data_IF_366886315487
#
_entry.id   IF_366886315487
#
_cell.length_a   1.000
_cell.length_b   1.000
_cell.length_c   1.000
_cell.angle_alpha   90.00
_cell.angle_beta   90.00
_cell.angle_gamma   90.00
#
_symmetry.space_group_name_H-M   'P 1'
#
loop_
_entity.id
_entity.type
_entity.pdbx_description
1 polymer ?
#
# COMPACT_ATOMS: atom_id res chain seq x y z
N UNK A 1 97.06 -4.49 -13.91
CA UNK A 1 96.07 -3.40 -14.17
C UNK A 1 96.14 -2.53 -14.69
N UNK A 2 94.26 -1.96 -15.00
CA UNK A 2 94.15 -0.56 -15.60
C UNK A 2 94.35 0.13 -14.91
N UNK A 3 94.70 1.26 -16.25
CA UNK A 3 93.83 1.94 -17.00
C UNK A 3 94.42 2.72 -18.42
N UNK A 4 94.04 2.85 -19.26
CA UNK A 4 94.58 3.93 -20.18
C UNK A 4 93.47 4.66 -20.87
N UNK A 5 93.36 6.00 -21.23
CA UNK A 5 92.58 7.00 -21.60
C UNK A 5 92.51 6.89 -23.39
N UNK A 6 91.13 7.72 -23.32
CA UNK A 6 90.87 8.01 -24.79
C UNK A 6 90.56 7.76 -25.96
N UNK A 7 89.79 7.88 -26.71
CA UNK A 7 88.80 8.65 -28.05
C UNK A 7 87.95 9.41 -28.06
N UNK A 8 88.20 10.37 -28.22
CA UNK A 8 87.16 11.21 -29.14
C UNK A 8 87.25 10.65 -30.48
N UNK A 9 85.94 10.81 -31.02
CA UNK A 9 85.31 10.67 -32.36
C UNK A 9 84.61 11.66 -32.88
N UNK A 10 85.17 12.52 -33.91
CA UNK A 10 83.88 13.82 -34.44
C UNK A 10 83.16 13.38 -35.20
N UNK A 11 81.79 14.32 -35.39
CA UNK A 11 80.77 14.14 -36.28
C UNK A 11 80.88 13.89 -37.48
N UNK A 12 79.65 13.01 -37.66
CA UNK A 12 79.15 13.47 -39.37
C UNK A 12 77.88 13.46 -39.03
N UNK A 13 77.19 14.64 -39.66
CA UNK A 13 75.94 14.37 -39.89
C UNK A 13 75.36 14.36 -41.15
N UNK A 14 74.44 13.54 -41.17
CA UNK A 14 73.84 13.04 -42.70
C UNK A 14 72.55 14.28 -42.38
N UNK A 15 71.82 14.91 -43.52
CA UNK A 15 70.80 15.69 -44.06
C UNK A 15 69.91 14.31 -44.23
N UNK A 16 69.02 14.25 -43.77
CA UNK A 16 68.04 12.89 -44.30
C UNK A 16 66.64 14.17 -44.74
N UNK A 17 66.55 13.73 -45.98
CA UNK A 17 65.05 13.93 -46.62
C UNK A 17 64.23 14.18 -46.12
N UNK A 18 63.29 14.68 -45.23
CA UNK A 18 62.14 14.97 -44.98
C UNK A 18 60.75 14.66 -46.00
N UNK A 19 60.39 13.67 -45.83
CA UNK A 19 59.21 12.74 -46.86
C UNK A 19 58.31 13.43 -46.04
N UNK A 20 57.18 14.02 -47.03
CA UNK A 20 55.70 14.62 -46.46
C UNK A 20 54.74 13.35 -45.69
N UNK A 21 54.42 13.66 -44.92
CA UNK A 21 53.14 12.60 -44.49
C UNK A 21 52.22 12.38 -45.35
N UNK A 22 51.69 11.37 -45.49
CA UNK A 22 51.33 10.72 -46.36
C UNK A 22 49.46 10.35 -45.42
N UNK A 23 48.61 10.78 -45.58
CA UNK A 23 47.12 10.90 -45.49
C UNK A 23 46.97 9.71 -44.99
N UNK A 24 46.78 9.17 -43.38
CA UNK A 24 45.68 8.17 -43.09
C UNK A 24 44.35 7.64 -43.47
N UNK A 25 44.13 6.88 -44.75
CA UNK A 25 43.36 6.21 -45.65
C UNK A 25 42.21 5.47 -44.11
N UNK A 26 40.89 6.12 -43.52
CA UNK A 26 40.45 5.62 -42.88
C UNK A 26 39.86 4.10 -43.01
N UNK A 27 39.71 2.85 -42.70
CA UNK A 27 39.27 2.18 -43.08
C UNK A 27 37.85 2.49 -43.11
N UNK A 28 36.86 1.51 -44.28
CA UNK A 28 35.96 2.22 -44.12
C UNK A 28 35.41 1.11 -42.99
N UNK A 29 33.95 1.92 -42.33
CA UNK A 29 33.50 1.51 -40.86
C UNK A 29 32.76 -0.04 -41.13
N UNK A 30 33.51 -1.37 -40.93
CA UNK A 30 32.63 -2.24 -41.11
C UNK A 30 31.57 -2.38 -40.04
N UNK A 31 30.41 -2.14 -40.66
CA UNK A 31 29.47 -1.97 -39.95
C UNK A 31 28.58 -3.14 -38.59
N UNK A 32 29.05 -2.57 -37.81
CA UNK A 32 28.80 -3.81 -36.83
C UNK A 32 27.34 -4.53 -36.74
N UNK A 33 27.38 -5.95 -36.83
CA UNK A 33 26.31 -6.42 -36.91
C UNK A 33 25.50 -5.67 -36.02
N UNK A 34 24.05 -5.02 -36.37
CA UNK A 34 22.94 -4.70 -35.13
C UNK A 34 22.80 -5.78 -34.05
N UNK A 35 23.53 -5.62 -32.36
CA UNK A 35 23.20 -6.14 -31.52
C UNK A 35 21.73 -5.98 -31.60
N UNK A 36 20.81 -6.96 -31.76
CA UNK A 36 19.41 -6.90 -31.34
C UNK A 36 19.22 -6.39 -29.53
N UNK A 37 18.61 -5.42 -29.63
CA UNK A 37 18.65 -5.06 -27.80
C UNK A 37 17.49 -5.91 -27.29
N UNK A 38 18.52 -7.03 -26.62
CA UNK A 38 17.54 -8.03 -26.04
C UNK A 38 16.58 -6.87 -25.34
N UNK A 39 15.21 -7.41 -25.46
CA UNK A 39 14.10 -6.42 -24.36
C UNK A 39 14.32 -6.10 -23.05
N UNK A 40 13.96 -5.83 -22.52
CA UNK A 40 14.53 -5.58 -20.82
C UNK A 40 13.76 -6.78 -20.56
N UNK A 41 13.62 -7.58 -19.54
CA UNK A 41 12.45 -8.59 -19.19
C UNK A 41 11.75 -7.58 -18.67
N UNK A 42 10.51 -7.87 -19.27
CA UNK A 42 9.16 -6.97 -18.69
C UNK A 42 8.89 -7.67 -17.27
N UNK A 43 9.16 -7.01 -16.45
CA UNK A 43 8.86 -7.38 -14.66
C UNK A 43 7.42 -7.38 -14.70
N UNK A 44 6.30 -8.14 -15.35
CA UNK A 44 5.18 -8.26 -14.90
C UNK A 44 5.42 -8.90 -13.13
N UNK A 45 4.46 -7.89 -12.81
CA UNK A 45 4.25 -8.17 -10.80
C UNK A 45 3.50 -9.16 -10.97
N UNK A 46 3.52 -10.18 -9.92
CA UNK A 46 2.68 -11.16 -9.89
C UNK A 46 0.85 -10.86 -9.71
N UNK A 47 0.59 -12.11 -10.67
CA UNK A 47 -1.19 -12.06 -10.12
C UNK A 47 -1.51 -13.20 -9.59
N UNK A 48 -2.24 -12.90 -8.17
CA UNK A 48 -3.14 -14.28 -7.37
C UNK A 48 -4.40 -14.71 -7.94
N UNK A 49 -4.69 -15.21 -8.14
CA UNK A 49 -5.84 -15.97 -8.66
C UNK A 49 -6.59 -17.15 -8.11
N UNK A 50 -8.12 -17.18 -7.85
CA UNK A 50 -8.43 -18.08 -6.72
C UNK A 50 -9.60 -18.22 -5.92
N UNK A 51 -9.97 -19.09 -4.98
CA UNK A 51 -10.62 -18.63 -3.81
C UNK A 51 -10.02 -18.46 -2.60
N UNK A 52 -10.36 -17.79 -1.65
CA UNK A 52 -9.33 -17.28 -0.68
C UNK A 52 -10.41 -17.37 0.68
N UNK A 53 -9.61 -16.97 1.51
CA UNK A 53 -10.14 -17.03 3.13
C UNK A 53 -10.03 -15.28 3.40
N UNK A 54 -11.04 -15.01 4.04
CA UNK A 54 -10.90 -13.16 4.06
C UNK A 54 -10.28 -13.75 5.57
N UNK A 55 -8.59 -13.23 6.05
CA UNK A 55 -8.19 -13.40 7.95
C UNK A 55 -8.82 -11.70 8.10
N UNK A 56 -9.08 -11.00 7.68
CA UNK A 56 -9.57 -9.31 8.14
C UNK A 56 -9.71 -8.56 7.47
N UNK A 57 -10.38 -7.36 7.61
CA UNK A 57 -10.78 -6.12 6.88
C UNK A 57 -10.53 -5.96 5.44
N UNK A 58 -8.97 -6.41 5.66
CA UNK A 58 -7.78 -6.08 4.26
C UNK A 58 -6.84 -7.22 3.61
N UNK A 59 -7.16 -8.09 4.39
CA UNK A 59 -6.24 -8.95 4.21
C UNK A 59 -6.67 -10.24 3.73
N UNK A 60 -6.04 -11.12 2.54
CA UNK A 60 -6.45 -12.29 1.67
C UNK A 60 -5.66 -13.18 2.26
N UNK A 61 -5.93 -14.25 2.04
CA UNK A 61 -5.49 -15.67 2.32
C UNK A 61 -5.36 -16.56 1.01
N UNK A 62 -4.77 -16.81 0.12
CA UNK A 62 -4.93 -17.89 -0.58
C UNK A 62 -3.59 -19.07 -0.56
N UNK A 63 -4.92 -20.30 -0.41
CA UNK A 63 -4.52 -21.50 0.20
C UNK A 63 -3.44 -22.43 -0.80
N UNK A 64 -3.92 -21.72 -1.87
CA UNK A 64 -3.43 -22.48 -3.19
C UNK A 64 -1.60 -22.14 -3.38
N UNK A 65 -1.44 -20.61 -3.13
CA UNK A 65 -0.13 -20.46 -3.20
C UNK A 65 0.23 -19.79 -1.82
N UNK A 66 -0.36 -20.88 -0.81
CA UNK A 66 0.19 -20.55 0.90
C UNK A 66 0.38 -19.18 1.08
N UNK A 67 0.09 -17.88 0.28
CA UNK A 67 0.36 -16.51 0.42
C UNK A 67 -0.95 -15.65 1.02
N UNK A 68 -0.62 -14.99 1.89
CA UNK A 68 -1.41 -13.65 2.48
C UNK A 68 -1.24 -12.39 1.52
N UNK A 69 -2.37 -11.74 1.18
CA UNK A 69 -1.94 -10.53 -0.21
C UNK A 69 -2.88 -9.21 0.61
N UNK A 70 -2.43 -8.23 0.94
CA UNK A 70 -3.58 -7.02 1.45
C UNK A 70 -3.90 -6.49 0.36
N UNK A 71 -4.95 -5.67 0.69
CA UNK A 71 -5.56 -4.87 0.15
C UNK A 71 -4.70 -3.65 -0.10
N UNK A 72 -4.60 -3.48 -1.35
CA UNK A 72 -3.84 -1.67 -1.50
C UNK A 72 -4.79 -0.14 -1.32
N UNK A 73 -3.82 0.76 -0.84
CA UNK A 73 -4.89 2.00 -1.02
C UNK A 73 -5.72 2.38 0.02
N UNK A 74 -6.40 1.15 0.67
CA UNK A 74 -7.10 0.99 2.04
C UNK A 74 -6.33 0.15 3.44
N UNK A 75 -7.15 0.87 4.16
CA UNK A 75 -6.87 0.57 5.38
C UNK A 75 -8.19 0.38 6.05
N UNK A 76 -8.16 -0.90 7.42
CA UNK A 76 -9.41 -1.48 7.74
C UNK A 76 -9.16 -1.62 9.25
N UNK A 77 -9.91 -1.65 10.33
CA UNK A 77 -9.90 -2.17 11.27
C UNK A 77 -9.04 -3.23 11.85
N UNK A 78 -8.15 -3.76 12.90
CA UNK A 78 -7.32 -5.13 12.89
C UNK A 78 -8.83 -5.05 13.79
N UNK A 79 -8.45 -6.93 13.81
CA UNK A 79 -9.47 -7.69 14.31
C UNK A 79 -10.38 -7.69 15.95
N UNK A 80 -9.44 -6.64 16.42
CA UNK A 80 -9.66 -6.67 18.16
C UNK A 80 -9.98 -5.29 18.58
N UNK A 81 -10.30 -4.33 17.19
CA UNK A 81 -10.40 -2.63 17.66
C UNK A 81 -11.89 -2.64 17.47
N UNK A 82 -12.38 -2.06 18.14
CA UNK A 82 -13.32 -1.16 18.75
C UNK A 82 -14.11 0.17 17.76
N UNK A 83 -14.72 0.42 17.60
CA UNK A 83 -15.37 2.28 17.42
C UNK A 83 -16.61 2.52 18.39
N UNK A 84 -16.08 3.56 19.42
CA UNK A 84 -16.65 3.90 20.52
C UNK A 84 -17.07 4.85 20.94
N UNK A 85 -18.00 5.66 21.56
CA UNK A 85 -18.14 7.02 21.78
C UNK A 85 -17.45 7.51 22.99
N UNK A 86 -16.19 8.05 23.15
CA UNK A 86 -15.20 8.09 24.21
C UNK A 86 -15.93 9.17 25.44
N UNK A 87 -17.14 9.65 24.71
CA UNK A 87 -17.69 10.44 25.92
C UNK A 87 -18.93 9.58 26.62
N UNK A 88 -18.44 8.76 26.58
CA UNK A 88 -20.06 7.81 26.83
C UNK A 88 -19.62 7.07 28.18
N UNK A 89 -19.41 8.01 29.37
CA UNK A 89 -19.23 6.89 30.73
C UNK A 89 -20.50 7.00 31.62
N UNK A 90 -21.51 7.28 31.24
CA UNK A 90 -22.78 6.62 31.65
C UNK A 90 -23.56 6.44 31.12
N UNK A 91 -23.96 4.90 30.84
CA UNK A 91 -24.48 3.97 29.89
C UNK A 91 -26.48 4.56 30.05
N UNK A 92 -26.54 4.98 31.88
CA UNK A 92 -27.93 4.99 31.75
C UNK A 92 -28.40 6.67 32.20
N UNK A 93 -27.74 7.94 31.89
CA UNK A 93 -27.57 8.76 31.78
C UNK A 93 -27.59 9.29 30.14
N UNK A 94 -26.52 8.79 29.64
CA UNK A 94 -26.39 9.24 28.31
C UNK A 94 -26.79 8.31 26.97
N UNK A 95 -27.67 7.86 26.04
CA UNK A 95 -28.09 7.45 24.87
C UNK A 95 -26.78 7.98 24.21
N UNK A 96 -25.86 6.91 23.96
CA UNK A 96 -24.94 6.82 22.89
C UNK A 96 -24.83 5.71 22.32
N UNK A 97 -24.36 5.85 20.76
CA UNK A 97 -24.32 4.40 19.56
C UNK A 97 -23.68 3.09 20.86
N UNK A 98 -23.93 1.97 20.74
CA UNK A 98 -23.38 0.90 21.00
C UNK A 98 -21.94 0.99 20.76
N UNK A 99 -21.19 0.08 21.17
CA UNK A 99 -19.63 0.46 20.61
C UNK A 99 -19.47 -0.94 19.42
N UNK A 100 -18.96 -0.21 18.13
CA UNK A 100 -19.21 -1.33 17.01
C UNK A 100 -17.98 -2.03 17.07
N UNK A 101 -18.40 -3.36 16.78
CA UNK A 101 -16.87 -4.42 16.27
C UNK A 101 -16.39 -3.85 15.10
N UNK A 102 -15.46 -3.17 14.89
CA UNK A 102 -15.30 -2.53 14.03
C UNK A 102 -14.49 -3.55 12.96
N UNK A 103 -13.26 -3.77 13.62
CA UNK A 103 -12.31 -5.32 12.86
C UNK A 103 -13.71 -6.44 12.64
N UNK A 104 -13.69 -7.13 13.22
CA UNK A 104 -14.59 -8.06 13.09
C UNK A 104 -16.23 -8.14 11.94
N UNK A 105 -16.24 -6.68 12.25
CA UNK A 105 -17.53 -6.21 10.85
C UNK A 105 -16.90 -6.38 9.72
N UNK A 106 -15.64 -5.38 9.59
CA UNK A 106 -15.05 -5.30 8.76
C UNK A 106 -14.70 -6.89 7.66
N UNK A 107 -14.30 -7.65 8.52
CA UNK A 107 -13.91 -8.89 8.32
C UNK A 107 -15.21 -9.80 7.46
N UNK A 108 -16.17 -9.82 8.32
CA UNK A 108 -17.78 -10.27 7.80
C UNK A 108 -18.05 -9.39 6.37
N UNK A 109 -17.69 -8.49 6.41
CA UNK A 109 -18.35 -7.16 5.06
C UNK A 109 -17.43 -7.99 3.91
N UNK A 110 -16.17 -7.56 3.85
CA UNK A 110 -15.63 -8.47 3.22
C UNK A 110 -15.24 -10.24 2.43
N UNK A 111 -15.70 -10.81 3.40
CA UNK A 111 -16.54 -12.11 3.36
C UNK A 111 -17.84 -12.37 2.53
N UNK A 112 -18.53 -11.40 2.95
CA UNK A 112 -19.69 -11.02 2.27
C UNK A 112 -19.78 -10.67 0.54
N UNK A 113 -18.99 -9.84 0.91
CA UNK A 113 -18.88 -9.20 -0.89
C UNK A 113 -18.03 -9.95 -1.50
N UNK A 114 -16.93 -10.49 -1.20
CA UNK A 114 -15.90 -12.10 -1.88
C UNK A 114 -17.41 -13.29 -2.02
N UNK A 115 -17.88 -13.23 -1.19
CA UNK A 115 -18.60 -14.59 -1.25
C UNK A 115 -17.74 -16.25 -1.63
N UNK A 116 -18.51 -16.58 -2.66
CA UNK A 116 -17.96 -17.84 -3.22
C UNK A 116 -17.29 -17.91 -4.33
N UNK A 117 -16.96 -16.30 -4.68
CA UNK A 117 -16.70 -16.05 -6.36
C UNK A 117 -14.64 -15.91 -5.81
N UNK A 118 -14.48 -16.30 -7.07
CA UNK A 118 -12.84 -16.33 -7.17
C UNK A 118 -12.07 -14.93 -6.75
N UNK A 119 -11.27 -14.73 -6.57
CA UNK A 119 -10.27 -13.37 -6.53
C UNK A 119 -9.09 -13.22 -7.56
N UNK A 120 -8.72 -12.24 -8.02
CA UNK A 120 -7.90 -11.70 -8.91
C UNK A 120 -7.04 -10.80 -8.12
N UNK A 121 -6.16 -10.90 -7.94
CA UNK A 121 -4.90 -9.59 -7.25
C UNK A 121 -3.71 -9.29 -8.03
N UNK A 122 -3.65 -8.13 -8.56
CA UNK A 122 -2.44 -7.91 -9.43
C UNK A 122 -1.73 -6.75 -8.13
N UNK A 123 -0.22 -7.44 -8.09
CA UNK A 123 0.46 -7.03 -7.12
C UNK A 123 0.49 -5.98 -7.62
N UNK A 124 1.20 -4.62 -6.47
CA UNK A 124 1.34 -3.70 -6.72
C UNK A 124 2.65 -3.05 -6.28
N UNK A 125 2.80 -3.26 -4.75
CA UNK A 125 4.01 -3.48 -4.41
C UNK A 125 4.33 -4.58 -3.30
N UNK A 126 5.62 -4.28 -2.18
CA UNK A 126 5.31 -5.22 -1.15
C UNK A 126 5.61 -4.69 -0.16
N UNK A 127 4.64 -4.47 0.92
CA UNK A 127 4.67 -4.52 2.12
C UNK A 127 6.21 -4.16 3.01
N UNK A 128 6.46 -3.46 4.18
CA UNK A 128 7.49 -3.68 5.14
C UNK A 128 7.57 -5.19 5.90
N UNK A 129 6.66 -5.74 6.31
CA UNK A 129 6.18 -7.18 6.47
C UNK A 129 6.32 -8.21 5.41
N UNK A 130 6.54 -7.93 4.28
CA UNK A 130 6.82 -9.10 2.93
C UNK A 130 5.79 -9.27 2.62
N UNK A 131 4.55 -9.00 3.34
CA UNK A 131 3.28 -9.19 2.33
C UNK A 131 3.03 -8.39 0.94
N UNK A 132 2.54 -9.17 0.17
CA UNK A 132 2.31 -8.67 -1.28
C UNK A 132 0.79 -7.48 -1.00
N UNK A 133 1.00 -6.04 -1.45
CA UNK A 133 -0.04 -5.34 -1.72
C UNK A 133 -0.48 -5.37 -2.90
N UNK A 134 -2.14 -5.13 -3.27
CA UNK A 134 -2.65 -5.70 -4.22
C UNK A 134 -4.00 -5.13 -4.63
N UNK A 135 -4.55 -4.55 -6.20
CA UNK A 135 -5.42 -4.67 -6.30
C UNK A 135 -6.19 -5.83 -6.55
N UNK A 136 -7.46 -5.87 -6.11
CA UNK A 136 -8.20 -7.31 -6.02
C UNK A 136 -9.76 -6.95 -6.32
N UNK A 137 -9.98 -7.99 -7.46
CA UNK A 137 -11.09 -8.09 -7.97
C UNK A 137 -11.97 -9.00 -7.67
N UNK A 138 -13.35 -9.20 -6.98
CA UNK A 138 -14.50 -10.63 -7.44
C UNK A 138 -15.50 -10.23 -8.28
N UNK A 139 -15.67 -11.38 -9.43
CA UNK A 139 -16.70 -11.26 -10.27
C UNK A 139 -16.93 -9.48 -11.01
N UNK A 140 -15.56 -9.03 -11.32
CA UNK A 140 -14.97 -7.94 -12.12
C UNK A 140 -15.28 -6.49 -11.17
N UNK A 141 -15.39 -6.46 -9.82
CA UNK A 141 -16.16 -5.79 -8.85
C UNK A 141 -14.41 -5.08 -8.34
N UNK A 142 -14.19 -4.09 -8.00
CA UNK A 142 -12.83 -3.78 -7.32
C UNK A 142 -13.78 -4.00 -5.54
N UNK A 143 -12.68 -5.20 -4.51
CA UNK A 143 -13.10 -5.11 -3.45
C UNK A 143 -12.71 -4.00 -2.29
N UNK A 144 -11.50 -2.91 -2.42
CA UNK A 144 -11.42 -1.86 -2.29
C UNK A 144 -12.50 -1.08 -2.60
N UNK A 145 -12.78 -0.62 -3.07
CA UNK A 145 -14.27 0.66 -3.47
C UNK A 145 -15.38 -0.01 -2.68
N UNK A 146 -15.41 -1.53 -3.09
CA UNK A 146 -16.93 -1.96 -1.94
C UNK A 146 -16.81 -1.55 -0.39
N UNK A 147 -15.49 -1.76 0.24
CA UNK A 147 -15.10 -1.73 1.48
C UNK A 147 -15.30 -0.08 2.43
N UNK A 148 -15.09 0.37 0.93
CA UNK A 148 -15.03 2.00 1.29
C UNK A 148 -16.36 2.56 0.61
N UNK A 149 -16.96 2.09 0.19
CA UNK A 149 -18.43 2.51 0.10
C UNK A 149 -19.00 2.31 1.21
N UNK A 150 -19.11 1.49 2.05
CA UNK A 150 -19.99 0.59 3.33
C UNK A 150 -20.09 1.51 4.49
N UNK A 151 -18.40 1.99 4.59
CA UNK A 151 -17.52 2.51 5.56
C UNK A 151 -16.59 1.38 6.44
N UNK A 152 -16.53 0.07 5.59
CA UNK A 152 -15.55 -0.38 6.56
C UNK A 152 -13.95 -0.66 6.35
N UNK A 153 -13.49 0.36 5.39
CA UNK A 153 -12.36 0.49 4.93
C UNK A 153 -12.34 2.29 4.77
N UNK A 154 -11.15 2.88 5.23
CA UNK A 154 -10.61 4.20 4.99
C UNK A 154 -9.67 4.40 3.89
N UNK A 155 -9.63 5.03 3.35
CA UNK A 155 -8.35 5.28 2.07
C UNK A 155 -6.92 5.52 3.17
N UNK A 156 -6.07 4.74 2.99
CA UNK A 156 -4.44 4.37 3.24
C UNK A 156 -3.23 5.65 3.30
N UNK A 157 -3.61 6.21 1.39
CA UNK A 157 -2.47 7.64 0.97
C UNK A 157 -3.72 8.54 0.71
N UNK A 158 -3.53 9.96 0.19
CA UNK A 158 -4.42 10.94 -0.22
C UNK A 158 -4.00 10.70 -1.81
N UNK A 159 -3.20 9.45 -2.18
CA UNK A 159 -2.34 9.33 -3.70
C UNK A 159 -2.97 8.37 -4.07
N UNK A 160 -4.21 7.52 -3.77
CA UNK A 160 -4.69 6.52 -4.30
C UNK A 160 -4.86 6.61 -5.79
N UNK A 161 -4.27 4.70 -6.29
CA UNK A 161 -4.90 4.90 -7.44
C UNK A 161 -5.92 5.41 -8.41
N UNK A 162 -7.10 5.20 -7.81
CA UNK A 162 -8.44 5.79 -8.17
C UNK A 162 -8.66 6.81 -7.20
N UNK A 163 -9.01 7.76 -8.26
CA UNK A 163 -9.15 9.47 -7.16
C UNK A 163 -10.62 9.03 -6.98
N UNK A 164 -11.57 8.27 -6.98
CA UNK A 164 -12.86 8.07 -7.06
C UNK A 164 -12.94 7.86 -5.07
N UNK A 165 -11.62 7.06 -4.55
CA UNK A 165 -11.46 6.54 -3.11
C UNK A 165 -11.56 7.30 -2.29
N UNK A 166 -11.54 8.42 -2.62
CA UNK A 166 -11.77 9.63 -1.26
C UNK A 166 -13.24 9.97 -1.34
N UNK A 167 -13.75 10.24 -2.71
CA UNK A 167 -15.43 10.74 -2.51
C UNK A 167 -16.13 9.43 -1.73
N UNK A 168 -15.68 7.93 -2.39
CA UNK A 168 -16.85 6.92 -1.46
C UNK A 168 -16.58 7.16 0.09
N UNK A 169 -15.46 6.77 0.37
CA UNK A 169 -14.96 7.28 1.92
C UNK A 169 -16.07 8.66 2.24
N UNK A 170 -15.52 9.71 1.46
CA UNK A 170 -16.17 10.83 2.66
C UNK A 170 -18.42 10.50 2.33
N UNK A 171 -18.40 9.98 1.33
CA UNK A 171 -19.85 9.46 1.20
C UNK A 171 -20.36 8.51 2.11
N UNK A 172 -19.10 7.77 2.51
CA UNK A 172 -19.61 6.51 4.18
C UNK A 172 -19.66 7.71 5.14
N UNK A 173 -18.70 8.28 5.58
CA UNK A 173 -18.59 9.08 6.36
C UNK A 173 -19.64 9.82 7.04
N UNK A 174 -20.50 10.66 5.76
CA UNK A 174 -21.50 11.13 5.67
C UNK A 174 -22.69 10.74 6.20
N UNK A 175 -22.55 9.37 5.34
CA UNK A 175 -23.83 8.73 5.47
C UNK A 175 -23.85 7.95 7.17
N UNK A 176 -22.51 7.90 7.62
CA UNK A 176 -22.36 7.01 8.76
C UNK A 176 -22.44 5.90 8.98
N UNK A 177 -22.09 5.70 8.04
CA UNK A 177 -22.15 3.86 7.14
C UNK A 177 -20.57 3.08 8.04
N UNK A 178 -20.96 1.65 8.60
CA UNK A 178 -20.11 0.76 9.24
C UNK A 178 -19.48 1.24 10.14
N UNK A 179 -18.07 1.28 10.25
CA UNK A 179 -16.80 2.36 11.55
C UNK A 179 -17.20 3.59 11.37
N UNK A 180 -18.01 4.58 10.78
CA UNK A 180 -17.94 5.55 10.70
C UNK A 180 -19.26 5.89 11.67
N UNK A 181 -20.13 4.96 12.10
CA UNK A 181 -21.20 5.25 13.25
C UNK A 181 -20.88 5.86 14.81
N UNK A 182 -19.87 5.63 15.05
CA UNK A 182 -19.52 6.20 16.27
C UNK A 182 -17.82 6.53 16.09
N UNK A 183 -17.01 7.02 16.78
CA UNK A 183 -15.30 7.54 17.07
C UNK A 183 -14.85 6.41 16.39
N UNK A 184 -13.96 5.83 15.85
CA UNK A 184 -13.09 5.20 15.49
C UNK A 184 -11.52 5.61 15.52
N UNK A 185 -10.18 5.03 16.26
CA UNK A 185 -9.11 5.13 16.20
C UNK A 185 -8.52 4.90 14.77
N UNK A 186 -7.76 6.07 14.14
CA UNK A 186 -7.03 5.87 13.27
C UNK A 186 -6.24 4.61 13.29
N UNK A 187 -6.42 3.65 12.22
CA UNK A 187 -5.75 2.14 12.46
C UNK A 187 -3.87 2.14 12.47
N UNK A 188 -3.58 3.06 12.43
CA UNK A 188 -2.03 3.62 12.66
C UNK A 188 -1.80 3.76 13.69
N UNK A 189 -2.84 4.86 14.25
CA UNK A 189 -2.90 4.63 15.20
C UNK A 189 -3.23 3.74 16.31
N UNK A 190 -3.91 2.90 15.91
CA UNK A 190 -4.20 1.73 17.02
C UNK A 190 -3.19 0.93 17.12
N UNK A 191 -2.41 0.56 16.01
CA UNK A 191 -1.37 -0.41 15.66
C UNK A 191 -0.13 0.03 16.56
N UNK A 192 -0.11 1.37 16.70
CA UNK A 192 0.81 1.91 17.83
C UNK A 192 0.88 1.80 19.25
N UNK A 193 -0.52 2.22 19.43
CA UNK A 193 -0.63 2.71 20.98
C UNK A 193 -1.29 1.22 21.87
N UNK A 194 -2.35 0.21 20.98
CA UNK A 194 -2.57 -0.35 21.30
C UNK A 194 -1.84 -2.05 22.52
N UNK A 195 -1.78 -2.01 23.53
CA UNK A 195 -0.83 -2.58 23.89
C UNK A 195 -1.27 -4.55 23.78
N UNK A 196 -2.58 -4.25 24.18
CA UNK A 196 -3.40 -5.65 24.27
C UNK A 196 -3.95 -6.07 22.60
N UNK A 197 -3.81 -6.61 22.06
CA UNK A 197 -3.98 -7.28 20.25
C UNK A 197 -4.66 -8.00 20.49
N UNK A 198 -4.87 -9.00 21.40
CA UNK A 198 -6.00 -10.03 21.33
C UNK A 198 -6.88 -10.37 20.85
N UNK A 199 -7.45 -11.32 20.57
CA UNK A 199 -9.54 -11.18 20.23
C UNK A 199 -9.96 -11.19 21.01
N UNK A 200 -9.45 -11.16 22.63
CA UNK A 200 -10.37 -11.56 23.57
C UNK A 200 -10.59 -9.66 24.13
N UNK A 201 -9.78 -8.71 23.49
CA UNK A 201 -10.04 -7.18 24.06
C UNK A 201 -11.47 -6.35 24.31
N UNK A 202 -11.52 -6.15 25.01
CA UNK A 202 -13.05 -5.37 25.82
C UNK A 202 -13.04 -3.82 24.43
N UNK A 203 -14.23 -3.68 24.52
CA UNK A 203 -14.41 -2.02 24.01
C UNK A 203 -13.82 -1.10 25.02
N UNK A 204 -14.00 -1.03 25.76
CA UNK A 204 -13.36 -0.26 27.23
C UNK A 204 -11.65 0.10 27.24
N UNK A 205 -11.13 -0.94 26.66
CA UNK A 205 -9.47 -0.62 26.31
C UNK A 205 -9.10 0.61 24.66
N UNK A 206 -10.26 0.25 24.12
CA UNK A 206 -10.46 1.63 23.22
C UNK A 206 -11.03 2.92 23.49
N UNK A 207 -11.85 2.94 24.50
CA UNK A 207 -12.17 4.21 24.80
C UNK A 207 -10.71 4.96 25.67
N UNK A 208 -9.88 4.73 26.30
CA UNK A 208 -8.93 5.10 26.65
C UNK A 208 -8.15 5.64 25.45
N UNK A 209 -8.12 4.73 24.43
CA UNK A 209 -6.71 5.02 22.91
C UNK A 209 -7.42 6.40 22.60
N UNK A 210 -9.31 6.11 22.08
CA UNK A 210 -9.75 7.33 21.66
C UNK A 210 -9.87 8.65 22.65
N UNK A 211 -9.74 8.90 23.72
CA UNK A 211 -9.90 9.93 24.73
C UNK A 211 -8.72 10.37 24.91
N UNK A 212 -6.98 9.85 24.15
CA UNK A 212 -6.43 10.30 23.93
C UNK A 212 -5.55 10.45 22.73
N UNK A 213 -6.37 10.28 21.52
CA UNK A 213 -6.21 10.38 20.36
C UNK A 213 -5.37 11.39 19.73
N UNK A 214 -4.25 11.56 18.98
CA UNK A 214 -3.47 12.11 17.88
C UNK A 214 -4.58 12.60 16.71
N UNK A 215 -4.96 12.29 16.57
CA UNK A 215 -5.94 12.51 15.29
C UNK A 215 -6.84 12.11 15.18
N UNK A 216 -7.84 12.58 15.11
CA UNK A 216 -9.65 12.53 14.52
C UNK A 216 -10.10 12.60 13.58
N UNK A 217 -10.11 11.12 12.77
CA UNK A 217 -10.55 11.02 11.64
C UNK A 217 -12.33 10.72 11.03
N UNK A 218 -12.79 10.09 12.25
CA UNK A 218 -14.45 10.21 12.61
C UNK A 218 -15.08 11.73 12.71
N UNK A 219 -15.86 11.46 11.55
CA UNK A 219 -17.10 12.92 11.28
C UNK A 219 -17.03 14.08 12.50
N UNK A 220 -17.75 14.94 12.84
CA UNK A 220 -17.89 15.31 13.65
C UNK A 220 -19.49 15.06 14.09
N UNK A 221 -19.72 14.84 15.13
CA UNK A 221 -21.13 14.19 15.98
C UNK A 221 -22.36 15.13 16.05
N UNK A 222 -21.62 16.26 16.55
CA UNK A 222 -22.72 17.08 16.99
C UNK A 222 -23.85 17.72 15.36
N UNK A 223 -23.31 17.35 13.92
CA UNK A 223 -24.02 17.58 13.18
C UNK A 223 -25.01 16.37 12.89
N UNK A 224 -24.62 15.06 13.52
CA UNK A 224 -25.43 13.70 13.35
C UNK A 224 -27.43 14.27 14.21
N UNK A 225 -27.02 14.91 14.87
CA UNK A 225 -28.30 15.27 15.87
C UNK A 225 -29.23 15.78 15.06
N UNK A 226 -28.56 16.62 13.91
CA UNK A 226 -29.32 17.63 13.19
C UNK A 226 -30.11 16.92 11.66
N UNK A 227 -29.47 15.82 11.54
CA UNK A 227 -30.24 14.62 10.53
C UNK A 227 -31.50 14.68 10.30
N UNK A 228 -32.75 14.64 9.36
CA UNK A 228 -33.57 14.55 9.55
C UNK A 228 -33.16 12.87 9.63
N UNK A 229 -34.36 12.50 10.40
CA UNK A 229 -34.94 10.90 10.50
C UNK A 229 -35.12 10.56 9.32
N UNK A 230 -34.13 9.26 9.01
CA UNK A 230 -34.02 8.39 7.96
C UNK A 230 -35.58 7.99 7.76
N UNK A 231 -36.17 7.64 6.53
CA UNK A 231 -37.70 7.43 6.41
C UNK A 231 -37.52 6.82 5.39
N UNK A 232 -36.38 5.97 5.43
CA UNK A 232 -36.50 4.75 4.30
C UNK A 232 -36.36 3.16 4.26
N UNK A 233 -37.67 2.28 4.15
CA UNK A 233 -38.11 1.34 4.27
C UNK A 233 -37.03 0.50 3.79
#
# INVERSE_FOLDING_TARGET
MKRYLLAAAALATIPHAATAADLIRTPAAAARPSQRLSEAPIYQKPVYKGQVAVMDGRTLWYPQYAQRVRLVDIDACELPQWAIDPKWVDRERQKAPSPVPCGPLAKAWLKRTIGNKPVECTVVAYGKDGIPQARCTSGGRDIAVEMLRVGWARVASPYSYNGQYLAYQQHAMAARYGMWATYVLDMNEWRRKAVDKTLGRQPIADFNLLVERESEISPPFIDARKKPKRTDR
#
